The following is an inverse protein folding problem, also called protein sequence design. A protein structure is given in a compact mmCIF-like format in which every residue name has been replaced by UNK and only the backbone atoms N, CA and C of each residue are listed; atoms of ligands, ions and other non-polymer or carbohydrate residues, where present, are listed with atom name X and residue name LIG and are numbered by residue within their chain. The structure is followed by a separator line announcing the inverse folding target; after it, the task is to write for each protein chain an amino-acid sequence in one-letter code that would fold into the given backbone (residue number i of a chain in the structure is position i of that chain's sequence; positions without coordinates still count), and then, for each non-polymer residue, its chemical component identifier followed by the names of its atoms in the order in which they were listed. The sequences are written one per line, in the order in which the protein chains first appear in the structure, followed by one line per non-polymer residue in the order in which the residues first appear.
data_IF_131932761248
#
_entry.id   IF_131932761248
#
_cell.length_a   1.000
_cell.length_b   1.000
_cell.length_c   1.000
_cell.angle_alpha   90.00
_cell.angle_beta   90.00
_cell.angle_gamma   90.00
#
_symmetry.space_group_name_H-M   'P 1'
#
loop_
_entity.id
_entity.type
_entity.pdbx_description
1 polymer ?
#
# COMPACT_ATOMS: atom_id res chain seq x y z
N UNK A 1 -0.19 -20.02 -3.84
CA UNK A 1 -0.22 -18.78 -4.63
C UNK A 1 -1.70 -18.20 -5.46
N UNK A 2 -1.99 -17.37 -4.87
CA UNK A 2 -3.49 -16.60 -6.07
C UNK A 2 -2.40 -15.62 -6.91
N UNK A 3 -2.73 -15.95 -8.33
CA UNK A 3 -2.26 -14.67 -8.95
C UNK A 3 -3.04 -13.19 -9.50
N UNK A 4 -2.55 -12.38 -9.65
CA UNK A 4 -3.34 -11.26 -10.07
C UNK A 4 -4.26 -11.32 -11.32
N UNK A 5 -3.75 -12.57 -12.09
CA UNK A 5 -4.65 -13.18 -13.44
C UNK A 5 -5.93 -13.54 -13.03
N UNK A 6 -6.44 -14.32 -11.85
CA UNK A 6 -7.14 -14.72 -11.36
C UNK A 6 -8.21 -14.24 -10.85
N UNK A 7 -7.98 -12.72 -10.49
CA UNK A 7 -8.78 -11.64 -10.00
C UNK A 7 -10.00 -10.80 -10.72
N UNK A 8 -11.14 -10.10 -10.37
CA UNK A 8 -11.53 -9.02 -11.31
C UNK A 8 -11.07 -8.08 -11.27
N UNK A 9 -11.13 -7.74 -12.31
CA UNK A 9 -10.10 -6.29 -12.84
C UNK A 9 -10.38 -4.76 -11.49
N UNK A 10 -11.85 -4.28 -11.03
CA UNK A 10 -12.32 -3.46 -10.09
C UNK A 10 -11.21 -4.49 -8.54
N UNK A 11 -11.12 -5.51 -8.67
CA UNK A 11 -10.68 -5.81 -7.23
C UNK A 11 -8.96 -5.94 -7.53
N UNK A 12 -8.54 -5.24 -8.56
CA UNK A 12 -7.05 -5.70 -8.91
C UNK A 12 -6.40 -4.15 -7.79
N UNK A 13 -6.86 -3.85 -7.01
CA UNK A 13 -5.89 -2.54 -6.19
C UNK A 13 -4.95 -3.05 -4.44
N UNK A 14 -4.63 -2.17 -4.01
CA UNK A 14 -4.46 -2.19 -2.91
C UNK A 14 -4.49 -1.17 -2.35
N UNK A 15 -5.85 -1.49 -1.39
CA UNK A 15 -6.31 -0.63 -0.45
C UNK A 15 -5.13 -0.14 0.70
N UNK A 16 -4.67 1.00 0.74
CA UNK A 16 -4.20 1.60 1.72
C UNK A 16 -4.91 2.01 2.73
N UNK A 17 -4.98 1.95 4.14
CA UNK A 17 -5.82 2.46 5.01
C UNK A 17 -5.27 4.05 6.05
N UNK A 18 -3.80 4.10 5.88
CA UNK A 18 -3.41 5.10 6.51
C UNK A 18 -1.73 5.22 6.11
N UNK A 19 -1.39 5.77 6.99
CA UNK A 19 0.18 6.04 7.55
C UNK A 19 0.13 5.43 8.42
N UNK A 20 1.16 5.26 8.83
CA UNK A 20 1.56 4.14 10.52
C UNK A 20 2.16 5.50 11.13
N UNK A 21 0.75 5.57 12.53
CA UNK A 21 1.28 6.27 13.56
C UNK A 21 3.12 5.85 14.02
N UNK A 22 3.37 6.67 15.05
CA UNK A 22 4.52 6.59 15.64
C UNK A 22 4.76 5.37 16.34
N UNK A 23 3.41 5.52 16.93
CA UNK A 23 3.24 4.00 17.81
C UNK A 23 3.52 2.86 16.64
N UNK A 24 2.93 2.47 16.10
CA UNK A 24 2.57 1.66 15.04
C UNK A 24 4.20 1.75 14.72
N UNK A 25 5.00 2.95 14.11
CA UNK A 25 6.01 2.55 13.84
C UNK A 25 6.89 1.90 14.79
N UNK A 26 7.49 2.62 16.19
CA UNK A 26 7.74 1.94 17.37
C UNK A 26 7.74 0.16 17.56
N UNK A 27 6.52 -0.16 17.40
CA UNK A 27 6.12 -1.79 17.37
C UNK A 27 6.96 -2.48 16.33
N UNK A 28 6.76 -2.18 15.03
CA UNK A 28 7.14 -3.03 13.79
C UNK A 28 8.60 -2.72 13.18
N UNK A 29 8.97 -1.69 14.05
CA UNK A 29 10.68 -1.32 13.38
C UNK A 29 11.39 -2.49 13.22
N UNK A 30 11.34 -3.52 13.97
CA UNK A 30 12.37 -4.65 13.76
C UNK A 30 12.06 -5.67 12.65
N UNK A 31 10.77 -5.28 11.81
CA UNK A 31 10.49 -6.42 10.52
C UNK A 31 11.23 -5.10 9.42
N UNK A 32 11.61 -3.91 10.17
CA UNK A 32 11.18 -2.83 8.42
C UNK A 32 13.13 -2.71 8.41
N UNK A 33 13.47 -2.39 7.05
CA UNK A 33 15.18 -2.19 7.24
C UNK A 33 14.87 -0.97 8.09
N UNK A 34 16.43 -0.80 8.91
CA UNK A 34 17.17 0.11 9.74
C UNK A 34 16.89 1.71 9.11
N UNK A 35 17.51 1.28 7.81
CA UNK A 35 17.53 3.26 6.78
C UNK A 35 15.95 3.38 6.33
N UNK A 36 15.24 4.19 6.50
CA UNK A 36 14.41 4.96 5.63
C UNK A 36 14.68 5.92 5.41
N UNK A 37 14.58 6.20 4.11
CA UNK A 37 15.17 7.16 2.89
C UNK A 37 13.83 8.27 3.11
N UNK A 38 14.09 9.21 3.11
CA UNK A 38 13.08 10.71 2.81
C UNK A 38 11.89 9.97 2.28
N UNK A 39 11.71 9.56 1.07
CA UNK A 39 10.84 8.99 -0.24
C UNK A 39 10.16 8.22 0.61
N UNK A 40 10.49 7.48 1.93
CA UNK A 40 10.00 5.70 1.87
C UNK A 40 8.51 6.43 2.44
N UNK A 41 7.51 5.78 2.62
CA UNK A 41 6.31 5.80 4.15
C UNK A 41 6.21 4.68 4.47
N UNK A 42 5.69 4.33 5.78
CA UNK A 42 5.29 3.19 6.24
C UNK A 42 3.35 2.89 6.59
N UNK A 43 3.00 2.60 5.30
CA UNK A 43 1.90 2.43 5.20
C UNK A 43 0.74 1.22 6.02
N UNK A 44 -0.33 1.12 5.83
CA UNK A 44 -1.29 -0.01 6.61
C UNK A 44 -2.44 -0.32 5.13
N UNK A 45 -1.71 -1.24 4.83
CA UNK A 45 -2.47 -2.01 3.57
C UNK A 45 -3.97 -2.92 4.24
N UNK A 46 -4.38 -2.97 3.40
CA UNK A 46 -5.97 -4.13 3.62
C UNK A 46 -5.35 -5.10 2.66
N UNK A 47 -6.72 -5.84 2.73
CA UNK A 47 -6.72 -6.60 2.31
C UNK A 47 -6.11 -7.44 0.56
N UNK A 48 -5.24 -7.61 0.60
CA UNK A 48 -4.31 -7.72 -0.35
C UNK A 48 -5.04 -9.04 -1.41
N UNK A 49 -5.36 -8.42 -3.28
CA UNK A 49 -6.23 -9.18 -3.94
C UNK A 49 -5.21 -10.42 -4.48
N UNK A 50 -3.92 -10.63 -4.31
CA UNK A 50 -3.29 -11.97 -4.92
C UNK A 50 -1.95 -11.49 -3.74
N UNK A 51 -0.93 -12.31 -4.33
CA UNK A 51 0.12 -12.48 -3.20
C UNK A 51 0.84 -11.64 -4.15
N UNK A 52 1.75 -10.51 -3.68
CA UNK A 52 2.07 -9.49 -3.95
C UNK A 52 4.05 -9.61 -3.64
N UNK A 53 4.76 -9.26 -4.54
CA UNK A 53 6.23 -9.80 -4.36
C UNK A 53 6.51 -8.65 -3.90
N UNK A 54 7.63 -7.92 -3.05
CA UNK A 54 8.36 -7.55 -2.45
C UNK A 54 9.00 -7.12 -3.90
N UNK A 55 9.51 -5.76 -4.22
CA UNK A 55 10.04 -4.65 -5.39
C UNK A 55 8.51 -4.28 -6.44
N UNK A 56 7.67 -5.43 -6.22
CA UNK A 56 6.35 -5.22 -7.01
C UNK A 56 6.20 -3.30 -7.15
N UNK A 57 6.20 -3.10 -7.76
CA UNK A 57 6.03 -1.50 -8.46
C UNK A 57 4.23 -1.30 -8.85
N UNK A 58 3.96 -0.02 -8.65
CA UNK A 58 2.81 0.37 -9.65
C UNK A 58 2.58 2.11 -9.82
N UNK A 59 1.46 2.27 -10.28
CA UNK A 59 1.89 3.49 -11.29
C UNK A 59 0.72 4.92 -10.89
N UNK A 60 0.01 3.95 -10.54
CA UNK A 60 -1.69 5.37 -9.70
C UNK A 60 -1.61 4.94 -8.66
N UNK A 61 -2.11 5.93 -7.65
CA UNK A 61 -3.07 6.09 -6.55
C UNK A 61 -4.29 7.01 -6.98
N UNK A 62 -5.19 6.48 -6.26
CA UNK A 62 -6.32 7.69 -6.14
C UNK A 62 -7.40 7.13 -4.83
N UNK A 63 -7.69 8.37 -4.51
CA UNK A 63 -8.73 7.89 -3.42
C UNK A 63 -10.22 6.91 -3.70
N UNK A 64 -9.77 6.46 -2.94
CA UNK A 64 -10.96 4.29 -3.15
C UNK A 64 -12.68 4.81 -3.79
N UNK A 65 -13.15 5.80 -2.89
CA UNK A 65 -14.51 6.03 -3.72
C UNK A 65 -14.09 7.46 -4.37
N UNK A 66 -13.09 7.49 -5.57
CA UNK A 66 -13.15 8.76 -6.52
C UNK A 66 -12.07 8.31 -7.24
N UNK A 67 -12.20 7.39 -8.40
CA UNK A 67 -10.93 6.43 -8.84
C UNK A 67 -10.85 7.55 -10.14
N UNK A 68 -11.57 8.42 -10.52
CA UNK A 68 -11.16 9.35 -11.52
C UNK A 68 -10.83 10.93 -10.86
N UNK A 69 -9.72 10.55 -9.57
CA UNK A 69 -9.28 11.78 -8.92
C UNK A 69 -7.82 11.16 -9.12
N UNK A 70 -6.93 10.45 -9.98
CA UNK A 70 -5.93 10.00 -9.73
C UNK A 70 -4.71 10.94 -9.52
N UNK A 71 -3.48 10.32 -8.73
CA UNK A 71 -2.51 10.41 -8.69
C UNK A 71 -1.37 9.54 -9.81
N UNK A 72 -0.23 10.19 -10.48
CA UNK A 72 0.26 9.22 -11.22
C UNK A 72 1.55 9.71 -11.03
N UNK A 73 2.24 8.51 -10.14
CA UNK A 73 3.60 7.97 -9.72
C UNK A 73 3.85 6.52 -9.42
N UNK A 74 5.03 6.80 -9.44
CA UNK A 74 5.86 5.01 -9.60
C UNK A 74 5.78 5.00 -8.05
N UNK A 75 5.40 3.84 -7.13
CA UNK A 75 5.31 3.24 -5.83
C UNK A 75 6.19 1.33 -6.01
N UNK A 76 6.74 1.50 -4.57
CA UNK A 76 7.87 0.08 -4.88
C UNK A 76 7.50 -0.34 -3.37
N UNK A 77 7.04 -1.43 -3.25
CA UNK A 77 6.71 -2.02 -2.43
C UNK A 77 8.79 -2.66 -1.69
N UNK A 78 9.02 -2.22 -0.65
CA UNK A 78 10.60 -2.80 0.05
C UNK A 78 9.85 -3.40 1.31
N UNK A 79 8.86 -3.64 1.87
CA UNK A 79 9.19 -4.53 2.97
C UNK A 79 7.92 -4.48 3.51
N UNK A 80 7.74 -6.17 3.97
CA UNK A 80 6.31 -6.14 4.55
C UNK A 80 6.24 -6.71 5.63
N UNK A 81 5.28 -6.63 7.02
CA UNK A 81 5.10 -6.80 8.05
C UNK A 81 3.53 -7.22 8.53
N UNK A 82 3.71 -8.04 9.18
CA UNK A 82 2.31 -8.15 10.16
C UNK A 82 2.09 -7.58 11.13
N UNK A 83 1.24 -7.16 11.74
CA UNK A 83 0.96 -6.14 13.64
C UNK A 83 2.08 -6.91 14.47
N UNK A 84 2.58 -7.99 14.40
CA UNK A 84 3.60 -8.86 15.46
C UNK A 84 4.82 -8.45 14.80
N UNK A 85 5.28 -7.47 14.50
CA UNK A 85 6.60 -7.27 13.45
C UNK A 85 7.32 -8.51 13.17
N UNK A 86 6.67 -9.49 12.17
CA UNK A 86 7.09 -10.69 11.78
C UNK A 86 7.01 -10.16 10.23
N UNK A 87 8.35 -10.30 9.24
CA UNK A 87 8.95 -10.04 8.24
C UNK A 87 8.05 -10.67 7.76
N UNK A 88 7.47 -10.60 6.07
CA UNK A 88 7.00 -11.64 4.94
C UNK A 88 7.93 -11.35 3.75
N UNK A 89 8.26 -12.49 3.15
CA UNK A 89 8.68 -12.09 1.92
C UNK A 89 8.04 -11.29 0.75
N UNK A 90 6.58 -11.27 1.08
CA UNK A 90 5.51 -10.48 -0.23
C UNK A 90 4.73 -10.33 0.33
N UNK A 91 3.29 -9.44 0.45
CA UNK A 91 2.01 -9.36 0.71
C UNK A 91 1.16 -10.56 0.19
N UNK A 92 1.03 -11.17 1.26
CA UNK A 92 0.29 -12.76 1.38
C UNK A 92 -1.13 -12.13 0.87
N UNK A 93 -1.93 -12.32 -0.38
CA UNK A 93 -3.51 -12.61 -0.47
C UNK A 93 -4.37 -13.08 0.34
N UNK A 94 -5.41 -11.96 0.93
CA UNK A 94 -6.22 -11.75 1.63
C UNK A 94 -5.56 -11.85 3.38
N UNK A 95 -4.66 -10.79 3.08
CA UNK A 95 -4.21 -10.54 4.81
C UNK A 95 -3.78 -9.35 4.41
N UNK A 96 -3.96 -8.49 5.58
CA UNK A 96 -3.78 -6.96 5.75
C UNK A 96 -2.42 -7.03 6.41
N UNK A 97 -1.74 -6.17 6.37
CA UNK A 97 -0.15 -5.97 6.12
C UNK A 97 0.06 -4.40 6.15
N UNK A 98 1.27 -4.13 6.25
CA UNK A 98 2.21 -2.81 7.12
C UNK A 98 3.71 -2.98 6.12
N UNK A 99 3.26 -2.34 5.12
CA UNK A 99 4.34 -2.26 4.04
C UNK A 99 4.66 -0.86 4.38
N UNK A 100 6.49 -1.08 3.96
CA UNK A 100 7.44 0.08 3.35
C UNK A 100 6.91 0.59 2.37
N UNK A 101 6.85 1.62 1.77
CA UNK A 101 6.61 1.93 -0.12
C UNK A 101 7.38 2.86 0.19
N UNK A 102 8.30 2.27 -1.37
CA UNK A 102 9.30 3.74 -1.74
C UNK A 102 8.41 4.22 -2.62
N UNK A 103 8.74 5.77 -3.03
CA UNK A 103 7.99 6.70 -3.85
C UNK A 103 9.58 7.48 -4.54
N UNK A 104 9.81 6.92 -5.69
CA UNK A 104 10.91 7.27 -6.04
C UNK A 104 10.86 8.74 -7.00
N UNK A 105 10.03 9.40 -6.83
CA UNK A 105 9.87 10.67 -7.39
C UNK A 105 9.33 11.58 -6.32
N UNK A 106 9.37 11.27 -5.17
CA UNK A 106 9.04 11.47 -3.50
C UNK A 106 7.14 11.13 -3.03
N UNK A 107 6.89 11.42 -1.66
CA UNK A 107 5.33 11.00 -1.64
C UNK A 107 4.43 11.86 -2.07
N UNK A 108 3.97 11.26 -2.49
CA UNK A 108 2.37 12.35 -3.70
C UNK A 108 1.97 12.97 -2.34
N UNK A 109 0.91 13.85 -2.60
CA UNK A 109 -0.09 14.42 -2.07
C UNK A 109 -1.16 13.74 -1.54
N UNK A 110 -1.44 13.09 -2.25
CA UNK A 110 -2.77 12.08 -1.76
C UNK A 110 -2.33 10.97 -0.71
N UNK A 111 -1.23 10.21 -0.93
CA UNK A 111 -0.51 9.31 0.74
C UNK A 111 -0.07 10.73 1.82
N UNK A 112 0.66 11.63 1.44
CA UNK A 112 1.15 12.80 2.59
C UNK A 112 -0.04 13.40 3.56
N UNK A 113 -0.92 13.40 2.56
CA UNK A 113 -2.46 13.75 3.10
C UNK A 113 -3.32 12.76 4.17
N UNK A 114 -3.36 11.28 3.66
CA UNK A 114 -3.57 10.97 4.43
C UNK A 114 -3.41 10.72 6.04
N UNK A 115 -4.18 10.75 7.16
CA UNK A 115 -4.22 10.09 8.19
C UNK A 115 -3.38 9.30 9.22
N UNK A 116 -2.45 9.51 10.21
CA UNK A 116 -2.00 8.68 10.93
C UNK A 116 -2.84 7.53 11.55
N UNK A 117 -2.45 6.52 11.53
CA UNK A 117 -3.94 5.49 12.19
C UNK A 117 -2.72 4.17 12.79
N UNK A 118 -3.39 4.10 13.95
CA UNK A 118 -2.88 3.21 14.87
C UNK A 118 -3.17 1.63 14.35
N UNK A 119 -4.08 1.35 13.31
CA UNK A 119 -4.56 0.22 12.92
C UNK A 119 -5.48 0.02 12.25
N UNK A 120 -5.80 -0.75 11.73
CA UNK A 120 -7.02 -0.96 10.47
C UNK A 120 -8.14 -0.53 10.77
N UNK A 121 -9.16 -0.11 10.16
CA UNK A 121 -10.45 0.28 9.71
C UNK A 121 -10.59 1.62 10.68
N UNK A 122 -9.65 2.43 11.27
CA UNK A 122 -10.17 3.33 11.77
C UNK A 122 -10.13 4.93 10.66
N UNK A 123 -9.52 4.74 9.48
CA UNK A 123 -9.57 5.90 8.13
C UNK A 123 -10.52 5.18 7.61
N UNK A 124 -11.67 5.70 7.13
CA UNK A 124 -12.48 5.94 5.71
C UNK A 124 -12.23 6.21 4.99
N UNK A 125 -11.48 7.38 4.73
CA UNK A 125 -10.67 7.91 3.44
C UNK A 125 -9.90 6.99 2.97
N UNK A 126 -9.82 5.95 2.87
CA UNK A 126 -8.67 5.17 1.88
C UNK A 126 -8.45 5.12 0.47
N UNK A 127 -6.88 4.85 0.13
CA UNK A 127 -6.08 5.39 -1.59
C UNK A 127 -6.07 4.03 -1.48
N UNK A 128 -6.69 3.70 -3.25
CA UNK A 128 -6.11 2.60 -3.51
C UNK A 128 -4.70 2.88 -5.03
N UNK A 129 -4.04 1.86 -4.65
CA UNK A 129 -2.82 1.85 -5.18
C UNK A 129 -2.74 0.90 -6.28
N UNK A 130 -2.72 1.00 -7.81
CA UNK A 130 -2.20 -0.30 -8.78
C UNK A 130 -1.72 0.18 -10.22
N UNK A 131 -1.81 -0.34 -11.03
CA UNK A 131 -1.10 -0.51 -12.34
C UNK A 131 -2.02 0.63 -13.20
N UNK A 132 -1.64 1.42 -14.11
CA UNK A 132 -2.08 2.36 -14.76
C UNK A 132 -2.79 1.21 -16.26
N UNK A 133 -2.73 0.16 -16.19
CA UNK A 133 -3.63 -0.56 -17.36
C UNK A 133 -4.68 -0.86 -16.29
N UNK A 134 -4.67 -1.30 -15.02
CA UNK A 134 -6.28 -1.48 -14.09
C UNK A 134 -6.60 -0.42 -14.03
N UNK A 135 -6.26 0.66 -13.47
CA UNK A 135 -6.71 1.97 -13.84
C UNK A 135 -7.51 2.06 -14.89
N UNK A 136 -7.46 2.24 -15.70
CA UNK A 136 -8.01 2.77 -16.99
C UNK A 136 -9.14 2.17 -17.10
N UNK A 137 -8.85 0.26 -16.84
CA UNK A 137 -10.24 -0.55 -17.09
C UNK A 137 -11.03 -0.25 -16.05
N UNK A 138 -10.68 0.44 -14.69
CA UNK A 138 -11.72 0.64 -13.69
C UNK A 138 -12.90 1.89 -13.45
N UNK A 139 -11.79 2.73 -14.90
CA UNK A 139 -12.78 4.37 -14.69
C UNK A 139 -13.22 4.75 -16.30
N UNK A 140 -12.93 3.25 -16.82
CA UNK A 140 -13.84 3.32 -18.26
C UNK A 140 -15.11 3.06 -18.21
#
# INVERSE_FOLDING_TARGET
MRQESDVPVDERVLVVEGRASPDVLFHVQKALPKERPGNCEVLLVSFAYADIPIGRTFDIAFPTRAPKSETRTRFVIRAVTQQYAKPFDEIPHGWKTICLVEFPEGIPGVIASMPEVNGWYENRQTVSLCDEETWRLIVD
#
